data_IF_579114505046
#
_entry.id   IF_579114505046
#
_cell.length_a   1.000
_cell.length_b   1.000
_cell.length_c   1.000
_cell.angle_alpha   90.00
_cell.angle_beta   90.00
_cell.angle_gamma   90.00
#
_symmetry.space_group_name_H-M   'P 1'
#
loop_
_entity.id
_entity.type
_entity.pdbx_description
1 polymer ?
#
# COMPACT_ATOMS: atom_id res chain seq x y z
N UNK A 1 -4.41 7.13 3.68
CA UNK A 1 -4.57 7.85 2.77
C UNK A 1 -3.61 9.04 2.34
N UNK A 2 -3.99 9.88 0.95
CA UNK A 2 -3.30 10.80 0.39
C UNK A 2 -4.21 11.72 -0.36
N UNK A 3 -4.07 13.19 -0.46
CA UNK A 3 -4.72 13.97 -1.46
C UNK A 3 -3.50 14.06 -2.73
N UNK A 4 -4.17 14.29 -3.67
CA UNK A 4 -3.51 14.74 -4.93
C UNK A 4 -4.46 15.84 -5.85
N UNK A 5 -3.65 17.08 -6.36
CA UNK A 5 -4.77 18.08 -6.95
C UNK A 5 -4.45 18.04 -8.29
N UNK A 6 -5.53 18.70 -8.63
CA UNK A 6 -5.98 18.53 -10.08
C UNK A 6 -6.62 19.16 -11.23
N UNK A 7 -6.84 19.79 -12.23
CA UNK A 7 -7.78 20.41 -12.24
C UNK A 7 -9.29 20.63 -12.49
N UNK A 8 -10.14 19.08 -12.07
CA UNK A 8 -11.01 18.90 -11.04
C UNK A 8 -10.95 18.72 -9.66
N UNK A 9 -10.67 19.38 -9.24
CA UNK A 9 -10.61 19.72 -7.70
C UNK A 9 -9.68 18.28 -7.00
N UNK A 10 -10.18 17.89 -6.30
CA UNK A 10 -8.68 16.99 -5.49
C UNK A 10 -9.37 15.67 -5.55
N UNK A 11 -7.89 14.86 -5.78
CA UNK A 11 -8.60 12.81 -6.68
C UNK A 11 -7.50 12.34 -4.48
N UNK A 12 -8.73 11.55 -4.36
CA UNK A 12 -8.15 10.99 -2.60
C UNK A 12 -7.14 9.00 -3.46
N UNK A 13 -6.20 9.17 -3.07
CA UNK A 13 -5.47 7.84 -3.06
C UNK A 13 -5.34 7.16 -1.66
N UNK A 14 -6.04 5.92 -1.39
CA UNK A 14 -6.32 4.76 -0.58
C UNK A 14 -4.70 3.95 -0.85
N UNK A 15 -3.91 3.20 -0.29
CA UNK A 15 -2.70 2.42 -0.40
C UNK A 15 -2.93 1.26 0.87
N UNK A 16 -2.08 0.01 0.44
CA UNK A 16 -1.74 -0.70 1.35
C UNK A 16 -0.34 -1.16 1.15
N UNK A 17 0.81 -1.01 1.73
CA UNK A 17 1.85 -2.09 1.60
C UNK A 17 2.07 -2.78 2.33
N UNK A 18 2.75 -4.00 1.53
CA UNK A 18 3.46 -4.54 2.38
C UNK A 18 5.02 -4.55 3.26
N UNK A 19 5.23 -4.27 4.63
CA UNK A 19 5.87 -3.93 5.85
C UNK A 19 7.07 -4.39 5.32
N UNK A 20 7.37 -5.94 4.57
CA UNK A 20 7.93 -6.66 4.51
C UNK A 20 8.91 -6.20 3.10
N UNK A 21 8.31 -6.48 1.98
CA UNK A 21 8.75 -6.10 0.47
C UNK A 21 8.97 -4.10 0.41
N UNK A 22 7.97 -3.23 1.47
CA UNK A 22 7.32 -2.14 0.70
C UNK A 22 6.87 -2.25 -0.48
N UNK A 23 6.40 -3.52 -1.17
CA UNK A 23 5.12 -3.12 -1.88
C UNK A 23 4.07 -2.67 -1.77
N UNK A 24 3.72 -1.49 -2.63
CA UNK A 24 2.25 -1.54 -2.59
C UNK A 24 1.20 -2.56 -3.25
N UNK A 25 0.58 -3.12 -2.64
CA UNK A 25 -0.23 -4.64 -2.90
C UNK A 25 -1.64 -4.23 -2.96
N UNK A 26 -2.01 -3.23 -2.54
CA UNK A 26 -3.40 -2.46 -2.92
C UNK A 26 -4.09 -1.17 -2.83
N UNK A 27 -4.22 -0.75 -4.04
CA UNK A 27 -4.77 1.10 -3.83
C UNK A 27 -6.03 1.05 -4.70
N UNK A 28 -6.47 2.14 -4.31
CA UNK A 28 -7.60 2.89 -4.81
C UNK A 28 -7.74 4.03 -5.17
N UNK A 29 -8.61 5.03 -6.04
CA UNK A 29 -8.37 6.27 -5.85
C UNK A 29 -9.63 6.56 -6.63
N UNK A 30 -10.12 7.80 -5.86
CA UNK A 30 -11.86 8.26 -5.66
C UNK A 30 -11.91 9.50 -5.34
N UNK A 31 -12.74 10.31 -5.87
CA UNK A 31 -13.16 11.80 -5.57
C UNK A 31 -13.27 12.27 -4.13
N UNK A 32 -13.98 11.49 -3.20
CA UNK A 32 -14.16 11.50 -1.83
C UNK A 32 -13.49 10.59 -1.37
N UNK A 33 -13.05 11.43 0.26
CA UNK A 33 -12.42 9.88 1.66
C UNK A 33 -13.45 9.26 2.18
N UNK A 34 -13.40 8.56 1.96
CA UNK A 34 -14.64 7.61 2.13
C UNK A 34 -14.18 5.97 2.67
N UNK A 35 -14.94 5.29 3.42
CA UNK A 35 -14.78 3.64 3.74
C UNK A 35 -14.63 2.96 2.53
N UNK A 36 -15.46 3.20 1.42
CA UNK A 36 -16.05 2.37 0.32
C UNK A 36 -14.16 2.60 -0.62
N UNK A 37 -13.41 3.45 -0.29
CA UNK A 37 -11.89 3.50 -0.87
C UNK A 37 -11.22 2.81 0.03
N UNK A 38 -11.05 2.87 1.09
CA UNK A 38 -10.61 1.94 1.66
C UNK A 38 -10.31 0.81 1.27
N UNK A 39 -11.65 -0.10 1.25
CA UNK A 39 -11.91 -1.34 0.73
C UNK A 39 -11.64 -1.54 -0.46
N UNK A 40 -11.89 -0.89 -1.19
CA UNK A 40 -11.48 -1.28 -2.92
C UNK A 40 -9.76 -1.24 -2.77
N UNK A 41 -9.23 -0.29 -1.92
CA UNK A 41 -8.12 -0.95 -1.92
C UNK A 41 -7.54 -2.34 -0.87
N UNK A 42 -7.85 -2.68 -0.25
CA UNK A 42 -8.32 -3.45 0.62
C UNK A 42 -8.55 -4.93 -0.34
N UNK A 43 -9.60 -4.51 -0.67
CA UNK A 43 -10.40 -6.12 -1.63
C UNK A 43 -9.12 -6.12 -2.88
N UNK A 44 -8.50 -5.36 -3.37
CA UNK A 44 -7.35 -5.79 -4.10
C UNK A 44 -5.86 -6.09 -3.82
N UNK A 45 -5.82 -5.74 -2.63
CA UNK A 45 -4.73 -6.74 -1.68
C UNK A 45 -4.86 -7.98 -1.36
N UNK A 46 -6.00 -8.57 -1.22
CA UNK A 46 -6.62 -9.65 -1.10
C UNK A 46 -6.62 -10.54 -2.14
N UNK A 47 -7.15 -9.65 -3.27
CA UNK A 47 -7.18 -10.57 -4.65
C UNK A 47 -6.02 -10.41 -5.16
N UNK A 48 -4.99 -9.78 -5.33
CA UNK A 48 -3.69 -9.96 -5.50
C UNK A 48 -3.00 -10.86 -4.71
N UNK A 49 -3.05 -10.98 -3.33
CA UNK A 49 -2.21 -11.67 -2.44
C UNK A 49 -2.49 -12.79 -1.98
N UNK A 50 -4.34 -13.30 -2.12
CA UNK A 50 -4.54 -14.01 -1.35
C UNK A 50 -3.27 -14.66 0.30
N UNK A 51 -3.56 -13.83 1.22
CA UNK A 51 -2.98 -14.17 2.34
C UNK A 51 -3.40 -14.96 2.85
N UNK A 52 -2.72 -15.82 4.12
CA UNK A 52 -3.18 -16.67 4.88
C UNK A 52 -3.87 -15.88 5.62
N UNK A 53 -4.47 -16.92 6.37
CA UNK A 53 -4.71 -16.44 8.20
C UNK A 53 -4.15 -16.05 9.05
N UNK A 54 -4.24 -15.21 9.56
CA UNK A 54 -3.14 -14.61 11.37
C UNK A 54 -2.30 -13.77 9.99
N UNK A 55 -2.62 -13.03 9.05
CA UNK A 55 -2.14 -11.94 8.41
C UNK A 55 -2.26 -11.11 10.00
N UNK A 56 -1.08 -10.12 9.81
CA UNK A 56 -0.94 -9.07 10.79
C UNK A 56 -1.54 -7.56 9.59
N UNK A 57 -3.00 -7.29 10.15
CA UNK A 57 -3.43 -5.93 9.34
C UNK A 57 -3.36 -4.45 10.07
N UNK A 58 -1.85 -4.04 9.50
CA UNK A 58 -1.71 -2.53 10.59
C UNK A 58 -2.55 -1.13 10.17
N UNK A 59 -2.70 -0.64 10.90
CA UNK A 59 -3.84 0.42 10.38
C UNK A 59 -3.23 1.84 11.63
N UNK A 60 -3.29 2.57 11.05
CA UNK A 60 -4.13 4.08 11.83
C UNK A 60 -5.86 4.05 11.86
N UNK A 61 -5.89 4.71 13.50
CA UNK A 61 -6.94 5.03 13.67
C UNK A 61 -7.64 5.74 12.64
N UNK A 62 -7.84 5.61 11.37
CA UNK A 62 -8.28 6.77 10.84
C UNK A 62 -9.99 6.24 10.93
N UNK A 63 -10.74 7.35 10.81
CA UNK A 63 -12.11 6.52 10.59
C UNK A 63 -12.33 5.73 9.04
N UNK A 64 -11.74 5.97 7.98
CA UNK A 64 -12.22 4.72 6.86
C UNK A 64 -11.42 3.67 7.24
N UNK A 65 -10.68 3.02 8.13
CA UNK A 65 -10.35 1.95 8.31
C UNK A 65 -10.92 1.35 9.68
N UNK A 66 -12.09 1.65 10.39
CA UNK A 66 -12.62 1.56 11.35
C UNK A 66 -13.97 1.22 11.09
N UNK A 67 -14.89 0.91 9.82
CA UNK A 67 -16.17 1.03 10.06
C UNK A 67 -16.39 -0.43 9.88
N UNK A 68 -17.56 -0.81 9.84
CA UNK A 68 -18.20 -1.99 10.27
C UNK A 68 -17.82 -3.20 9.09
N UNK A 69 -17.77 -2.37 7.49
CA UNK A 69 -17.53 -2.99 6.29
C UNK A 69 -16.65 -3.46 6.02
N UNK A 70 -15.35 -2.94 6.99
CA UNK A 70 -13.73 -3.36 6.75
C UNK A 70 -13.65 -4.23 7.85
N UNK A 71 -13.68 -4.26 9.18
CA UNK A 71 -13.77 -4.84 9.54
C UNK A 71 -14.04 -6.35 9.50
N UNK A 72 -15.21 -6.60 9.10
CA UNK A 72 -16.19 -7.45 8.55
C UNK A 72 -15.10 -8.26 7.06
N UNK A 73 -14.56 -6.96 6.59
CA UNK A 73 -13.52 -8.08 5.30
C UNK A 73 -11.83 -8.91 6.50
N UNK A 74 -11.65 -8.31 7.54
CA UNK A 74 -10.50 -8.27 7.63
C UNK A 74 -10.98 -9.96 8.50
N UNK A 75 -12.22 -9.84 9.09
CA UNK A 75 -12.67 -11.19 9.79
C UNK A 75 -12.82 -12.10 8.87
N UNK A 76 -13.15 -11.92 7.88
CA UNK A 76 -13.48 -13.04 7.08
C UNK A 76 -12.13 -13.26 6.23
N UNK A 77 -11.13 -13.01 6.49
CA UNK A 77 -9.72 -13.70 5.91
C UNK A 77 -8.89 -13.92 7.32
N UNK A 78 -9.41 -13.86 8.26
CA UNK A 78 -8.86 -14.17 9.47
C UNK A 78 -7.67 -13.30 10.20
N UNK A 79 -7.61 -12.10 9.67
CA UNK A 79 -6.91 -10.98 9.65
C UNK A 79 -6.52 -10.61 11.11
N UNK A 80 -5.55 -10.56 11.81
CA UNK A 80 -5.31 -10.32 13.18
C UNK A 80 -5.16 -8.38 12.74
N UNK A 81 -6.14 -7.79 13.37
CA UNK A 81 -6.06 -5.81 13.45
C UNK A 81 -5.17 -5.56 14.60
N UNK A 82 -4.10 -4.90 14.09
CA UNK A 82 -3.07 -4.03 14.61
C UNK A 82 -3.27 -2.62 14.67
N UNK A 83 -3.45 -2.10 15.93
CA UNK A 83 -4.10 -0.81 15.52
C UNK A 83 -2.44 -0.17 16.01
N UNK A 84 -1.86 1.33 15.47
CA UNK A 84 -1.19 2.21 16.11
C UNK A 84 -1.57 2.94 17.58
N UNK A 85 -0.99 3.06 18.33
CA UNK A 85 -0.93 3.33 19.14
C UNK A 85 -1.18 4.98 19.51
N UNK A 86 -2.11 5.44 20.02
CA UNK A 86 -2.67 6.59 20.35
C UNK A 86 -1.27 7.71 20.22
N UNK A 87 -0.96 8.06 19.36
CA UNK A 87 0.59 9.30 18.99
C UNK A 87 1.82 8.79 18.42
N UNK A 88 1.42 7.57 18.44
CA UNK A 88 2.72 7.05 18.26
C UNK A 88 2.88 7.09 16.47
N UNK A 89 3.70 8.09 15.76
CA UNK A 89 4.03 8.33 14.35
C UNK A 89 5.00 7.18 13.58
N UNK A 90 5.77 6.04 14.72
CA UNK A 90 6.41 4.94 14.07
C UNK A 90 5.79 3.52 13.59
N UNK A 91 5.04 3.75 13.85
CA UNK A 91 3.95 2.70 13.30
C UNK A 91 3.65 3.05 11.68
N UNK A 92 3.35 4.16 11.42
CA UNK A 92 2.85 4.94 9.90
C UNK A 92 3.88 5.03 9.61
N UNK A 93 5.16 5.23 9.63
CA UNK A 93 6.52 5.74 8.66
C UNK A 93 7.25 5.14 7.50
N UNK A 94 6.31 3.77 7.17
CA UNK A 94 6.35 3.62 6.04
C UNK A 94 5.35 4.05 4.71
N UNK A 95 4.29 4.03 5.72
CA UNK A 95 3.79 4.53 4.03
C UNK A 95 3.61 5.99 4.15
N UNK A 96 3.87 7.14 5.71
CA UNK A 96 3.51 8.00 5.21
C UNK A 96 5.16 8.49 4.14
N UNK A 97 6.28 7.40 4.46
CA UNK A 97 7.26 7.39 3.34
C UNK A 97 7.14 7.72 2.43
N UNK A 98 6.43 6.34 1.23
CA UNK A 98 5.64 6.36 0.54
C UNK A 98 5.33 7.29 -0.08
N UNK A 99 3.84 8.21 0.60
CA UNK A 99 3.24 9.16 -0.08
C UNK A 99 4.41 10.38 -0.07
N UNK A 100 5.33 10.36 0.79
CA UNK A 100 6.41 11.36 0.86
C UNK A 100 6.80 10.85 -0.38
N UNK A 101 7.61 10.41 -1.14
CA UNK A 101 7.98 9.98 -2.37
C UNK A 101 7.22 10.26 -3.52
N UNK A 102 5.75 9.70 -3.43
CA UNK A 102 4.82 9.60 -4.87
C UNK A 102 4.79 11.48 -4.62
N UNK A 103 5.07 12.12 -3.88
CA UNK A 103 4.62 13.64 -3.83
C UNK A 103 5.78 14.27 -4.42
N UNK A 104 6.98 14.09 -3.75
CA UNK A 104 8.20 14.28 -4.35
C UNK A 104 8.73 14.09 -5.81
N UNK A 105 7.99 12.69 -6.05
CA UNK A 105 9.03 12.16 -7.11
C UNK A 105 7.90 12.71 -8.24
N UNK A 106 6.86 12.68 -8.51
CA UNK A 106 5.54 12.66 -9.37
C UNK A 106 5.28 13.96 -8.88
N UNK A 107 3.73 14.32 -7.66
CA UNK A 107 2.99 15.13 -7.94
C UNK A 107 3.74 16.75 -7.79
N UNK A 108 4.37 16.94 -6.88
CA UNK A 108 4.82 18.21 -6.71
C UNK A 108 5.68 18.47 -8.58
N UNK A 109 5.73 17.87 -9.37
CA UNK A 109 6.75 17.92 -10.84
C UNK A 109 5.71 18.16 -11.37
N UNK A 110 4.50 17.81 -11.37
CA UNK A 110 3.38 17.59 -12.29
C UNK A 110 2.01 18.34 -11.79
N UNK A 111 1.63 19.19 -13.05
CA UNK A 111 0.53 19.86 -12.56
C UNK A 111 -0.60 18.99 -13.44
N UNK A 112 -1.86 18.17 -13.10
CA UNK A 112 -2.69 17.43 -13.42
C UNK A 112 -3.96 18.41 -13.82
N UNK A 113 -4.21 18.26 -15.32
CA UNK A 113 -5.43 18.90 -16.10
C UNK A 113 -6.83 18.25 -15.59
N UNK A 114 -7.03 17.05 -15.32
CA UNK A 114 -8.08 16.18 -14.61
C UNK A 114 -7.45 15.04 -13.90
N UNK A 115 -8.49 14.66 -13.10
CA UNK A 115 -8.31 13.54 -12.47
C UNK A 115 -8.10 12.34 -12.86
N UNK A 116 -8.66 11.88 -14.30
CA UNK A 116 -8.01 10.94 -15.44
C UNK A 116 -6.77 11.37 -15.44
N UNK A 117 -5.94 12.16 -15.91
CA UNK A 117 -4.62 11.87 -15.62
C UNK A 117 -3.91 11.80 -14.68
N UNK A 118 -4.20 12.52 -13.52
CA UNK A 118 -3.47 12.29 -12.33
C UNK A 118 -3.89 10.81 -12.15
N UNK A 119 -5.02 9.71 -12.44
CA UNK A 119 -5.29 8.56 -12.22
C UNK A 119 -4.08 7.51 -13.02
N UNK A 120 -3.92 7.77 -14.19
CA UNK A 120 -3.04 7.24 -14.75
C UNK A 120 -1.91 7.37 -14.73
N UNK A 121 -1.19 8.43 -14.75
CA UNK A 121 0.32 8.81 -14.16
C UNK A 121 0.89 8.14 -12.68
N UNK A 122 -0.24 8.28 -11.37
CA UNK A 122 -0.18 7.34 -10.31
C UNK A 122 -0.21 5.86 -10.42
N UNK A 123 -1.15 5.12 -11.76
CA UNK A 123 -1.00 3.93 -11.41
C UNK A 123 0.27 3.43 -12.47
N UNK A 124 0.99 4.18 -13.03
CA UNK A 124 2.06 4.08 -13.90
C UNK A 124 2.99 4.45 -12.79
N UNK A 125 3.63 5.40 -12.13
CA UNK A 125 4.24 5.44 -10.81
C UNK A 125 4.20 4.09 -9.21
N UNK A 126 3.01 3.59 -9.39
CA UNK A 126 3.11 2.35 -8.55
C UNK A 126 3.18 1.24 -9.03
N UNK A 127 2.61 0.79 -10.47
CA UNK A 127 3.14 -0.41 -10.91
C UNK A 127 4.12 -0.55 -11.40
N UNK A 128 4.51 0.25 -12.37
CA UNK A 128 5.61 -0.22 -12.93
C UNK A 128 6.99 0.64 -12.28
N UNK A 129 6.94 1.94 -11.96
CA UNK A 129 8.50 2.35 -11.37
C UNK A 129 8.34 2.02 -9.90
N UNK A 130 7.23 2.35 -8.75
CA UNK A 130 7.74 2.17 -7.66
C UNK A 130 7.81 0.26 -7.29
N UNK A 131 6.79 -0.38 -7.77
CA UNK A 131 6.82 -1.73 -7.05
C UNK A 131 8.13 -2.28 -7.84
N UNK A 132 8.51 -1.68 -9.46
CA UNK A 132 9.41 -3.18 -10.41
C UNK A 132 10.66 -1.91 -10.38
N UNK A 133 11.04 -0.91 -9.72
CA UNK A 133 12.20 0.01 -10.68
C UNK A 133 12.79 0.53 -8.94
N UNK A 134 11.91 1.41 -8.66
CA UNK A 134 12.28 1.91 -7.40
C UNK A 134 13.25 1.38 -6.00
N UNK A 135 14.62 1.32 -6.55
CA UNK A 135 15.33 1.25 -5.39
C UNK A 135 15.08 1.35 -3.70
N UNK A 136 14.87 1.13 -2.61
CA UNK A 136 14.58 0.90 -1.44
C UNK A 136 16.14 1.14 -0.77
N UNK A 137 16.59 1.88 -0.03
CA UNK A 137 18.10 1.44 0.88
C UNK A 137 17.76 0.41 2.39
N UNK A 138 16.53 0.14 2.45
CA UNK A 138 16.06 -0.87 3.64
C UNK A 138 15.70 -2.11 3.01
N UNK A 139 15.74 -2.20 1.54
CA UNK A 139 15.71 -3.37 1.03
C UNK A 139 17.32 -3.45 0.11
N UNK A 140 18.38 -3.31 0.81
CA UNK A 140 19.68 -3.52 -0.06
C UNK A 140 19.57 -2.91 -1.11
N UNK A 141 18.54 -1.70 -1.39
CA UNK A 141 18.82 -0.81 -2.64
C UNK A 141 18.56 -1.97 -4.37
N UNK A 142 17.49 -2.80 -3.85
CA UNK A 142 16.00 -3.32 -4.47
C UNK A 142 15.27 -2.66 -4.86
N UNK A 143 13.99 -3.11 -5.40
CA UNK A 143 13.09 -2.69 -6.02
C UNK A 143 11.64 -3.87 -5.45
N UNK A 144 11.07 -3.55 -4.65
CA UNK A 144 9.88 -4.28 -3.80
C UNK A 144 9.84 -5.89 -4.83
N UNK A 145 9.51 -5.59 -6.10
CA UNK A 145 9.63 -6.67 -6.53
C UNK A 145 10.76 -7.62 -6.92
N UNK A 146 11.84 -6.67 -6.80
CA UNK A 146 12.94 -7.79 -7.23
C UNK A 146 13.59 -8.73 -5.53
N UNK A 147 13.13 -7.50 -4.36
CA UNK A 147 12.95 -8.28 -3.27
C UNK A 147 12.71 -9.64 -2.57
N UNK A 148 11.14 -9.21 -3.06
CA UNK A 148 10.40 -10.57 -3.45
C UNK A 148 10.81 -11.97 -3.93
N UNK A 149 11.38 -11.45 -5.21
CA UNK A 149 11.79 -12.59 -6.07
C UNK A 149 13.14 -12.70 -5.27
N UNK A 150 14.01 -12.55 -4.92
CA UNK A 150 15.22 -12.66 -4.05
C UNK A 150 15.37 -13.84 -2.94
N UNK A 151 14.09 -13.16 -2.39
CA UNK A 151 13.89 -13.97 -0.89
C UNK A 151 13.26 -15.22 -0.99
N UNK A 152 12.40 -15.19 -2.17
CA UNK A 152 11.11 -16.53 -2.43
C UNK A 152 12.22 -17.47 -3.18
N UNK A 153 12.83 -17.26 -3.76
CA UNK A 153 14.12 -18.46 -3.90
C UNK A 153 14.85 -18.69 -2.97
N UNK A 154 14.78 -18.14 -2.29
CA UNK A 154 15.79 -18.62 -1.17
C UNK A 154 15.00 -19.77 0.33
N UNK A 155 13.74 -19.33 0.17
CA UNK A 155 12.97 -20.13 0.95
C UNK A 155 12.94 -21.53 0.20
N UNK A 156 12.68 -21.99 -1.14
CA UNK A 156 12.55 -23.35 -1.57
C UNK A 156 14.04 -23.50 -1.65
N UNK A 157 14.96 -22.73 -1.30
CA UNK A 157 16.31 -23.73 -1.58
C UNK A 157 16.60 -24.34 -0.14
N UNK A 158 16.24 -23.83 0.89
CA UNK A 158 16.20 -24.29 2.60
C UNK A 158 15.62 -25.83 2.28
N UNK A 159 15.75 -27.50 2.06
CA UNK A 159 15.34 -28.69 2.25
C UNK A 159 15.48 -28.59 4.26
N UNK A 160 14.52 -28.17 4.51
CA UNK A 160 13.75 -28.49 6.06
C UNK A 160 15.41 -29.73 6.68
N UNK A 161 16.01 -30.30 7.71
CA UNK A 161 16.51 -30.72 7.90
C UNK A 161 15.67 -31.79 8.55
N UNK A 162 15.03 -32.59 8.58
CA UNK A 162 14.48 -33.83 8.93
C UNK A 162 15.19 -34.56 10.08
N UNK A 163 15.66 -34.51 10.93
CA UNK A 163 16.21 -34.97 11.84
C UNK A 163 15.72 -35.47 12.84
#
# INVERSE_FOLDING_TARGET
>A
MTLIPTGDGWLHLAVLLDLYSRRVVGWAMGNERNQALSLKALQMAIDQRKPAAGLVHHNDRGSAYVGVLYRSQLDRMAAIASMSRRGNCYDNAVVESFFGNLKNELVHHRRFASRQEARAEIFDYIELFYNRHRAHSTLLFLSPAEYENVNAVTVQTCPGNAG
#
